data_IF_232626656223
#
_entry.id   IF_232626656223
#
_cell.length_a   1.000
_cell.length_b   1.000
_cell.length_c   1.000
_cell.angle_alpha   90.00
_cell.angle_beta   90.00
_cell.angle_gamma   90.00
#
_symmetry.space_group_name_H-M   'P 1'
#
loop_
_entity.id
_entity.type
_entity.pdbx_description
1 polymer ?
#
# COMPACT_ATOMS: atom_id res chain seq x y z
N UNK A 1 -27.75 -43.35 6.08
CA UNK A 1 -28.60 -42.05 6.96
C UNK A 1 -28.29 -42.84 8.59
N UNK A 2 -27.41 -42.22 9.18
CA UNK A 2 -26.87 -41.99 10.89
C UNK A 2 -26.28 -41.22 11.12
N UNK A 3 -27.24 -39.68 12.10
CA UNK A 3 -26.69 -39.63 13.01
C UNK A 3 -25.91 -39.32 13.71
N UNK A 4 -25.05 -38.35 13.77
CA UNK A 4 -26.04 -36.67 14.38
C UNK A 4 -25.19 -36.34 15.79
N UNK A 5 -24.21 -35.76 16.29
CA UNK A 5 -23.43 -35.40 17.00
C UNK A 5 -23.37 -34.00 17.04
N UNK A 6 -24.06 -33.22 17.26
CA UNK A 6 -24.56 -31.23 17.23
C UNK A 6 -23.99 -30.98 18.74
N UNK A 7 -22.95 -30.69 18.80
CA UNK A 7 -22.22 -30.30 20.55
C UNK A 7 -21.66 -28.88 20.77
N UNK A 8 -22.63 -27.87 20.59
CA UNK A 8 -22.81 -26.42 21.03
C UNK A 8 -21.48 -26.32 21.96
N UNK A 9 -21.29 -25.19 21.53
CA UNK A 9 -21.30 -23.34 22.41
C UNK A 9 -20.99 -23.67 23.53
N UNK A 10 -20.24 -23.14 24.57
CA UNK A 10 -19.95 -23.07 25.47
C UNK A 10 -19.47 -21.58 25.41
N UNK A 11 -20.23 -20.40 26.11
CA UNK A 11 -19.32 -19.05 26.33
C UNK A 11 -19.65 -19.05 27.65
N UNK A 12 -18.47 -17.96 28.37
CA UNK A 12 -18.31 -17.28 29.59
C UNK A 12 -16.51 -17.74 30.11
N UNK A 13 -15.87 -16.51 30.33
CA UNK A 13 -16.16 -15.82 31.40
C UNK A 13 -14.96 -15.47 31.02
N UNK A 14 -14.22 -13.71 31.11
CA UNK A 14 -13.69 -12.96 31.94
C UNK A 14 -12.37 -13.33 32.74
N UNK A 15 -11.48 -12.79 32.30
CA UNK A 15 -10.12 -12.31 33.44
C UNK A 15 -9.40 -11.02 32.80
N UNK A 16 -10.17 -9.96 33.23
CA UNK A 16 -9.30 -8.49 33.58
C UNK A 16 -8.83 -8.65 34.52
N UNK A 17 -6.70 -8.91 33.39
CA UNK A 17 -5.75 -9.46 33.95
C UNK A 17 -5.08 -7.64 34.27
N UNK A 18 -5.57 -6.54 35.20
CA UNK A 18 -4.85 -5.32 35.64
C UNK A 18 -3.73 -5.97 36.79
N UNK A 19 -2.60 -5.99 36.44
CA UNK A 19 -1.39 -6.50 37.26
C UNK A 19 0.09 -4.95 36.91
N UNK A 20 -0.15 -4.60 38.18
CA UNK A 20 1.05 -3.60 37.99
C UNK A 20 2.00 -4.20 38.95
N UNK A 21 3.32 -3.98 38.72
CA UNK A 21 4.38 -3.80 39.64
C UNK A 21 5.71 -3.70 39.03
N UNK A 22 5.91 -2.18 38.77
CA UNK A 22 6.89 -1.55 39.35
C UNK A 22 8.78 -2.42 38.89
N UNK A 23 9.51 -1.77 38.15
CA UNK A 23 11.12 -2.10 38.47
C UNK A 23 11.52 -0.59 37.79
N UNK A 24 12.66 -0.09 38.47
CA UNK A 24 12.98 1.65 38.05
C UNK A 24 13.58 2.08 36.99
N UNK A 25 13.38 2.71 36.35
CA UNK A 25 14.64 3.91 35.66
C UNK A 25 14.01 5.41 36.01
N UNK A 26 14.62 6.23 37.00
CA UNK A 26 14.94 7.73 36.84
C UNK A 26 15.04 8.47 35.34
N UNK A 27 13.66 8.90 35.72
CA UNK A 27 14.29 10.32 34.87
C UNK A 27 12.73 11.10 34.49
N UNK A 28 12.76 12.45 34.64
CA UNK A 28 11.45 13.60 35.60
C UNK A 28 11.07 14.39 35.15
N UNK A 29 9.67 14.34 34.65
CA UNK A 29 8.97 14.87 34.05
C UNK A 29 7.34 15.73 35.20
N UNK A 30 8.10 16.73 34.43
CA UNK A 30 6.72 17.88 35.66
C UNK A 30 5.04 17.77 35.13
N UNK A 31 4.17 17.75 35.76
CA UNK A 31 2.76 17.77 36.51
C UNK A 31 1.87 18.85 35.42
N UNK A 32 1.00 18.94 34.40
CA UNK A 32 0.34 20.16 34.38
C UNK A 32 -0.66 19.83 35.85
N UNK A 33 -0.96 20.93 36.52
CA UNK A 33 -2.01 20.92 37.26
C UNK A 33 -3.00 21.83 36.50
N UNK A 34 -4.19 21.36 36.11
CA UNK A 34 -5.13 22.04 35.78
C UNK A 34 -6.38 22.28 37.12
N UNK A 35 -6.29 23.20 37.78
CA UNK A 35 -7.68 23.95 38.75
C UNK A 35 -7.26 25.22 39.21
N UNK A 36 -8.43 26.01 39.26
CA UNK A 36 -8.52 27.21 39.36
C UNK A 36 -9.03 28.64 38.96
N UNK A 37 -10.15 28.47 38.64
CA UNK A 37 -10.60 29.85 38.47
C UNK A 37 -10.98 31.07 40.01
N UNK A 38 -10.29 32.23 39.28
CA UNK A 38 -11.12 33.32 40.06
C UNK A 38 -11.81 34.54 38.89
N UNK A 39 -13.09 34.48 39.50
CA UNK A 39 -14.06 35.49 38.45
C UNK A 39 -13.34 37.13 38.90
N UNK A 40 -13.46 38.05 38.18
CA UNK A 40 -14.01 39.07 38.52
C UNK A 40 -13.97 39.74 37.26
N UNK A 41 -15.38 40.21 36.50
CA UNK A 41 -15.24 41.49 35.68
C UNK A 41 -14.57 41.61 35.04
N UNK A 42 -15.08 42.26 33.23
CA UNK A 42 -15.87 43.24 32.59
C UNK A 42 -15.72 43.05 30.98
N UNK A 43 -16.79 43.56 29.85
CA UNK A 43 -17.23 44.02 29.27
C UNK A 43 -17.36 43.46 27.71
N UNK A 44 -18.39 42.80 27.63
CA UNK A 44 -19.17 42.85 26.37
C UNK A 44 -18.85 43.37 25.18
N UNK A 45 -19.77 42.11 24.27
CA UNK A 45 -18.86 41.56 22.60
C UNK A 45 -19.41 42.78 21.91
N UNK A 46 -18.26 42.97 20.48
CA UNK A 46 -18.82 43.51 19.51
C UNK A 46 -18.41 42.87 18.31
N UNK A 47 -19.57 42.99 17.57
CA UNK A 47 -19.73 42.14 16.20
C UNK A 47 -18.80 43.34 15.38
N UNK A 48 -18.01 42.86 14.37
CA UNK A 48 -17.80 44.05 13.31
C UNK A 48 -17.17 42.67 12.61
N UNK A 49 -17.11 42.95 10.99
CA UNK A 49 -16.52 41.70 9.82
C UNK A 49 -15.16 42.74 9.82
N UNK A 50 -13.97 41.95 9.36
CA UNK A 50 -13.33 41.67 8.09
C UNK A 50 -12.86 40.30 7.61
N UNK A 51 -12.60 40.43 6.16
CA UNK A 51 -12.51 39.26 5.19
C UNK A 51 -10.64 38.94 5.52
N UNK A 52 -10.66 37.73 5.88
CA UNK A 52 -9.28 36.97 6.06
C UNK A 52 -9.10 35.83 5.17
N UNK A 53 -9.00 35.89 3.70
CA UNK A 53 -8.69 34.57 3.01
C UNK A 53 -7.60 33.86 3.47
N UNK A 54 -7.68 32.71 4.07
CA UNK A 54 -7.49 31.60 5.01
C UNK A 54 -7.67 30.64 4.39
N UNK A 55 -6.52 29.98 3.61
CA UNK A 55 -6.70 28.59 3.16
C UNK A 55 -7.84 27.35 3.90
N UNK A 56 -9.35 27.78 3.19
CA UNK A 56 -10.23 26.31 3.50
C UNK A 56 -9.31 25.22 3.33
N UNK A 57 -8.76 24.54 4.29
CA UNK A 57 -8.90 23.01 4.53
C UNK A 57 -9.62 22.51 3.93
N UNK A 58 -9.46 21.86 2.63
CA UNK A 58 -10.01 21.08 1.40
C UNK A 58 -10.20 19.71 3.02
N UNK A 59 -10.65 19.56 3.48
CA UNK A 59 -11.74 18.33 3.95
C UNK A 59 -10.90 16.90 3.50
N UNK A 60 -10.70 16.37 4.76
CA UNK A 60 -11.16 15.17 5.16
C UNK A 60 -11.25 14.34 4.27
N UNK A 61 -9.47 13.68 3.50
CA UNK A 61 -8.91 12.81 3.24
C UNK A 61 -9.16 11.62 4.17
N UNK A 62 -10.45 11.00 3.32
CA UNK A 62 -10.40 9.38 4.11
C UNK A 62 -9.66 8.52 3.82
N UNK A 63 -8.84 8.31 4.79
CA UNK A 63 -7.93 6.65 4.90
C UNK A 63 -8.52 5.57 3.90
N UNK A 64 -7.88 5.93 2.27
CA UNK A 64 -8.19 4.68 1.59
C UNK A 64 -9.19 4.95 0.49
N UNK A 65 -9.63 6.53 -0.05
CA UNK A 65 -10.60 6.27 -1.07
C UNK A 65 -9.17 6.83 -1.88
N UNK A 66 -8.79 5.83 -2.53
CA UNK A 66 -7.74 6.41 -4.27
C UNK A 66 -8.39 7.00 -5.21
N UNK A 67 -8.57 7.69 -5.59
CA UNK A 67 -9.34 8.43 -6.83
C UNK A 67 -8.92 7.68 -8.10
N UNK A 68 -9.62 7.59 -9.35
CA UNK A 68 -9.25 6.89 -10.46
C UNK A 68 -7.79 7.59 -10.72
N UNK A 69 -7.60 8.65 -10.91
CA UNK A 69 -6.56 10.08 -11.36
C UNK A 69 -5.63 9.65 -10.54
N UNK A 70 -5.60 8.83 -9.65
CA UNK A 70 -4.68 8.80 -8.49
C UNK A 70 -3.65 7.16 -8.68
N UNK A 71 -4.83 6.40 -9.37
CA UNK A 71 -4.58 4.75 -9.96
C UNK A 71 -3.56 5.12 -10.93
N UNK A 72 -4.14 5.95 -11.80
CA UNK A 72 -3.43 6.08 -13.34
C UNK A 72 -2.13 6.68 -12.77
N UNK A 73 -1.66 7.95 -12.42
CA UNK A 73 -0.36 8.64 -11.66
C UNK A 73 0.11 7.31 -11.01
N UNK A 74 -0.35 6.54 -10.53
CA UNK A 74 0.66 5.35 -10.37
C UNK A 74 1.28 4.94 -10.87
N UNK A 75 0.69 4.71 -12.16
CA UNK A 75 1.60 3.86 -13.72
C UNK A 75 3.05 4.07 -13.42
N UNK A 76 3.11 5.62 -13.82
CA UNK A 76 4.51 6.49 -13.36
C UNK A 76 4.80 7.07 -12.73
N UNK A 77 4.49 7.05 -11.56
CA UNK A 77 5.08 7.39 -10.05
C UNK A 77 6.14 6.22 -9.54
N UNK A 78 6.98 5.89 -10.26
CA UNK A 78 7.79 5.28 -10.02
C UNK A 78 9.42 5.51 -10.57
N UNK A 79 10.51 4.60 -10.18
CA UNK A 79 11.95 5.36 -10.19
C UNK A 79 12.03 5.64 -12.03
N UNK A 80 12.63 6.39 -12.60
CA UNK A 80 13.30 6.43 -13.79
C UNK A 80 14.25 5.77 -14.33
N UNK A 81 14.33 4.80 -14.81
CA UNK A 81 15.35 3.61 -15.42
C UNK A 81 15.62 3.64 -16.69
N UNK A 82 16.44 3.31 -17.31
CA UNK A 82 17.31 2.98 -18.94
C UNK A 82 17.46 1.67 -19.21
N UNK A 83 17.08 1.69 -19.97
CA UNK A 83 17.58 -0.10 -20.64
C UNK A 83 18.76 0.43 -21.55
N UNK A 84 20.51 -0.11 -21.17
CA UNK A 84 21.11 -0.09 -21.87
C UNK A 84 21.32 -1.22 -23.17
N UNK A 85 20.69 -2.83 -22.64
CA UNK A 85 20.96 -3.86 -23.33
C UNK A 85 19.36 -4.84 -23.07
N UNK A 86 19.22 -5.64 -24.42
CA UNK A 86 18.08 -6.45 -24.11
C UNK A 86 18.78 -7.61 -22.61
N UNK A 87 20.11 -8.19 -22.73
CA UNK A 87 20.74 -8.85 -22.05
C UNK A 87 20.53 -8.11 -20.35
N UNK A 88 20.62 -7.47 -19.91
CA UNK A 88 20.36 -6.37 -18.91
C UNK A 88 18.87 -6.63 -18.50
N UNK A 89 17.83 -6.36 -19.73
CA UNK A 89 16.46 -6.47 -19.35
C UNK A 89 15.67 -7.65 -18.95
N UNK A 90 16.62 -9.13 -19.29
CA UNK A 90 16.35 -10.25 -19.07
C UNK A 90 16.67 -10.36 -17.81
N UNK A 91 17.91 -9.92 -17.24
CA UNK A 91 18.62 -9.84 -15.91
C UNK A 91 17.97 -9.46 -14.81
N UNK A 92 17.19 -8.42 -15.33
CA UNK A 92 16.18 -7.23 -14.50
C UNK A 92 15.20 -7.82 -14.05
N UNK A 93 14.12 -8.75 -15.77
CA UNK A 93 12.96 -9.21 -14.99
C UNK A 93 13.38 -10.60 -14.41
N UNK A 94 13.88 -11.56 -14.78
CA UNK A 94 14.58 -12.76 -14.05
C UNK A 94 14.50 -12.51 -12.37
N UNK A 95 15.69 -11.10 -11.54
CA UNK A 95 15.07 -10.68 -10.43
C UNK A 95 14.08 -10.53 -10.07
N UNK A 96 13.29 -9.80 -10.79
CA UNK A 96 12.35 -9.76 -10.49
C UNK A 96 10.93 -10.61 -9.85
N UNK A 97 11.17 -11.71 -11.04
CA UNK A 97 10.66 -13.39 -11.19
C UNK A 97 11.06 -13.43 -10.00
N UNK A 98 12.18 -14.11 -9.11
CA UNK A 98 12.90 -14.45 -7.91
C UNK A 98 12.42 -13.97 -7.00
N UNK A 99 12.78 -12.63 -7.06
CA UNK A 99 11.83 -11.62 -5.76
C UNK A 99 10.03 -12.03 -5.18
N UNK A 100 9.51 -11.68 -6.70
CA UNK A 100 8.01 -12.11 -6.59
C UNK A 100 7.45 -13.94 -6.43
N UNK A 101 8.53 -14.50 -6.76
CA UNK A 101 8.03 -15.77 -7.06
C UNK A 101 8.12 -16.45 -5.33
N UNK A 102 8.48 -15.72 -4.26
CA UNK A 102 8.77 -16.26 -2.46
C UNK A 102 7.89 -15.10 -2.19
N UNK A 103 6.89 -15.52 -1.49
CA UNK A 103 6.03 -14.98 -0.63
C UNK A 103 6.50 -14.76 0.44
N UNK A 104 7.91 -15.34 1.22
CA UNK A 104 8.54 -15.27 1.91
C UNK A 104 9.14 -13.52 2.35
N UNK A 105 9.53 -13.19 1.25
CA UNK A 105 10.70 -11.92 0.52
C UNK A 105 10.01 -11.05 1.30
N UNK A 106 10.62 -9.82 1.43
CA UNK A 106 10.06 -8.66 2.13
C UNK A 106 9.36 -8.25 1.51
N UNK A 107 8.45 -7.56 1.96
CA UNK A 107 7.09 -7.19 1.62
C UNK A 107 7.52 -5.80 0.96
N UNK A 108 8.53 -5.30 1.44
CA UNK A 108 8.43 -3.65 0.71
C UNK A 108 9.47 -4.32 -0.27
N UNK A 109 10.11 -5.12 -0.56
CA UNK A 109 11.10 -5.73 -1.56
C UNK A 109 10.50 -6.26 -2.58
N UNK A 110 8.68 -7.06 -2.32
CA UNK A 110 7.92 -7.17 -3.79
C UNK A 110 7.29 -6.34 -4.13
N UNK A 111 7.12 -5.49 -3.52
CA UNK A 111 6.08 -4.05 -3.88
C UNK A 111 7.09 -3.31 -4.67
N UNK A 112 8.51 -3.18 -4.46
CA UNK A 112 9.30 -2.35 -5.07
C UNK A 112 9.74 -3.27 -6.57
N UNK A 113 9.70 -4.13 -6.37
CA UNK A 113 9.89 -5.22 -7.55
C UNK A 113 8.46 -5.15 -8.72
N UNK A 114 7.51 -5.01 -8.25
CA UNK A 114 6.28 -4.83 -8.94
C UNK A 114 6.83 -3.41 -9.21
N UNK A 115 6.77 -2.19 -8.72
CA UNK A 115 7.21 -0.99 -9.28
C UNK A 115 8.05 -1.04 -10.17
N UNK A 116 9.73 -1.75 -10.26
CA UNK A 116 10.29 -1.93 -11.29
C UNK A 116 9.98 -2.42 -12.77
N UNK A 117 9.06 -3.54 -12.72
CA UNK A 117 8.29 -3.34 -14.25
C UNK A 117 7.17 -2.48 -14.64
N UNK A 118 7.02 -1.36 -13.82
CA UNK A 118 6.41 -0.34 -14.23
C UNK A 118 7.65 0.72 -14.96
N UNK A 119 8.39 0.42 -14.07
CA UNK A 119 9.90 1.75 -14.66
C UNK A 119 10.03 0.85 -16.01
N UNK A 120 9.92 -0.05 -16.06
CA UNK A 120 10.73 -1.06 -17.11
C UNK A 120 9.93 -0.46 -18.44
N UNK A 121 8.56 -0.94 -18.16
CA UNK A 121 7.68 -0.30 -19.30
C UNK A 121 7.58 1.36 -19.42
N UNK A 122 7.96 2.55 -18.63
CA UNK A 122 7.90 3.68 -19.20
C UNK A 122 9.18 4.15 -19.59
N UNK A 123 10.48 2.51 -19.36
CA UNK A 123 11.53 2.99 -20.04
C UNK A 123 11.73 2.38 -21.64
N UNK A 124 10.13 1.99 -22.07
CA UNK A 124 10.15 1.52 -23.29
C UNK A 124 10.47 -0.35 -23.12
N UNK A 125 10.63 -1.45 -21.91
CA UNK A 125 10.65 -2.55 -22.28
C UNK A 125 9.88 -3.27 -23.27
N UNK A 126 8.65 -2.81 -23.55
CA UNK A 126 7.65 -3.45 -24.60
C UNK A 126 8.34 -3.20 -26.02
N UNK A 127 9.38 -2.68 -26.71
CA UNK A 127 10.30 -2.54 -27.52
C UNK A 127 10.75 -3.50 -27.51
N UNK A 128 11.44 -4.52 -26.51
CA UNK A 128 12.30 -5.54 -26.79
C UNK A 128 11.45 -7.13 -26.88
N UNK A 129 11.82 -7.81 -28.10
CA UNK A 129 10.93 -8.81 -28.03
C UNK A 129 10.84 -10.21 -27.30
N UNK A 130 12.11 -10.51 -26.21
CA UNK A 130 12.47 -10.70 -25.13
C UNK A 130 11.07 -10.63 -23.99
N UNK A 131 11.03 -8.93 -23.86
CA UNK A 131 9.83 -8.44 -22.80
C UNK A 131 8.81 -9.68 -22.77
N UNK A 132 7.95 -10.01 -24.06
CA UNK A 132 6.33 -10.70 -23.50
C UNK A 132 7.04 -12.55 -23.57
N UNK A 133 8.40 -13.21 -23.97
CA UNK A 133 8.33 -13.99 -23.10
C UNK A 133 9.02 -14.26 -21.65
N UNK A 134 9.57 -13.23 -21.00
CA UNK A 134 9.69 -13.17 -19.46
C UNK A 134 8.34 -12.71 -19.22
N UNK A 135 7.91 -11.98 -19.57
CA UNK A 135 5.85 -11.15 -18.86
C UNK A 135 5.08 -12.83 -18.64
N UNK A 136 5.30 -13.89 -19.81
CA UNK A 136 4.65 -14.97 -19.59
C UNK A 136 4.79 -15.87 -18.20
N UNK A 137 6.50 -15.89 -17.99
CA UNK A 137 7.40 -16.45 -16.84
C UNK A 137 7.18 -14.99 -15.53
N UNK A 138 6.67 -14.25 -15.45
CA UNK A 138 5.89 -13.43 -14.46
C UNK A 138 4.83 -13.84 -14.31
N UNK A 139 3.67 -14.28 -14.88
CA UNK A 139 2.34 -14.58 -14.77
C UNK A 139 2.08 -15.25 -13.31
N UNK A 140 2.49 -16.22 -12.80
CA UNK A 140 2.65 -16.97 -11.63
C UNK A 140 3.70 -16.35 -10.54
N UNK A 141 3.88 -15.14 -10.71
CA UNK A 141 4.13 -14.05 -9.58
C UNK A 141 3.66 -13.17 -9.07
N UNK A 142 2.52 -12.53 -10.33
CA UNK A 142 1.92 -11.73 -10.50
C UNK A 142 0.41 -12.41 -9.52
N UNK A 143 0.30 -13.25 -9.37
CA UNK A 143 -0.76 -13.88 -9.23
C UNK A 143 -0.60 -14.33 -7.73
N UNK A 144 0.41 -14.46 -7.26
CA UNK A 144 0.78 -14.72 -6.10
C UNK A 144 1.09 -13.29 -5.34
N UNK A 145 1.74 -12.48 -5.78
CA UNK A 145 1.40 -11.06 -5.60
C UNK A 145 -0.04 -10.24 -5.24
N UNK A 146 -0.80 -10.57 -6.37
CA UNK A 146 -2.47 -10.19 -6.14
C UNK A 146 -3.10 -11.03 -4.92
N UNK A 147 -2.53 -11.65 -4.34
CA UNK A 147 -3.17 -13.06 -3.45
C UNK A 147 -2.31 -12.67 -2.26
N UNK A 148 -1.30 -11.49 -1.96
CA UNK A 148 -0.29 -11.26 -0.69
C UNK A 148 -1.80 -10.64 0.74
N UNK A 149 -1.43 -11.10 1.60
CA UNK A 149 -2.32 -10.63 2.82
C UNK A 149 -1.94 -8.95 3.22
N UNK A 150 -1.22 -8.68 2.48
CA UNK A 150 -0.60 -6.64 2.84
C UNK A 150 -1.29 -6.36 1.43
N UNK A 151 -2.13 -5.30 1.65
CA UNK A 151 -2.88 -4.35 0.92
C UNK A 151 -1.85 -3.86 -0.11
N UNK A 152 -0.48 -3.67 0.53
CA UNK A 152 0.59 -2.69 -0.14
C UNK A 152 0.51 -3.37 -1.33
N UNK A 153 0.85 -4.95 -1.14
CA UNK A 153 1.87 -5.83 -2.17
C UNK A 153 0.27 -6.15 -2.90
N UNK A 154 -0.71 -6.32 -2.90
CA UNK A 154 -1.77 -6.15 -3.66
C UNK A 154 -2.00 -5.35 -4.72
N UNK A 155 -2.08 -4.07 -3.88
CA UNK A 155 -2.31 -2.55 -4.54
C UNK A 155 -1.09 -2.67 -5.47
N UNK A 156 0.28 -2.68 -5.42
CA UNK A 156 1.16 -2.44 -6.29
C UNK A 156 0.96 -3.58 -7.44
N UNK A 157 0.51 -4.87 -7.52
CA UNK A 157 -0.06 -5.73 -8.05
C UNK A 157 -1.13 -5.73 -9.46
N UNK A 158 -2.45 -4.78 -8.51
CA UNK A 158 -3.26 -4.46 -9.27
C UNK A 158 -2.87 -3.57 -10.36
N UNK A 159 -2.04 -2.53 -9.83
CA UNK A 159 -1.94 -1.26 -10.38
C UNK A 159 -0.74 -1.88 -11.82
N UNK A 160 0.50 -2.82 -11.19
CA UNK A 160 1.53 -2.82 -12.30
C UNK A 160 0.76 -3.73 -13.24
N UNK A 161 -0.48 -4.85 -13.05
CA UNK A 161 -1.38 -5.40 -14.37
C UNK A 161 -2.19 -4.64 -14.96
N UNK A 162 -2.60 -3.25 -14.43
CA UNK A 162 -3.41 -2.74 -15.05
C UNK A 162 -2.30 -1.90 -16.15
N UNK A 163 -1.08 -0.78 -15.18
CA UNK A 163 -0.07 -0.79 -16.76
C UNK A 163 0.38 -1.36 -17.65
N UNK A 164 -0.19 -2.58 -17.60
CA UNK A 164 0.58 -3.55 -18.65
C UNK A 164 -0.82 -4.17 -18.97
N UNK A 165 -1.83 -4.16 -19.00
CA UNK A 165 -2.74 -3.88 -20.09
C UNK A 165 -2.57 -2.47 -20.70
N UNK A 166 -2.75 -1.48 -20.00
CA UNK A 166 -2.99 0.06 -20.88
C UNK A 166 -1.79 0.15 -21.92
N UNK A 167 -0.51 -0.33 -22.14
CA UNK A 167 0.96 0.10 -22.32
C UNK A 167 0.41 -1.27 -23.98
N UNK A 168 -0.07 -2.72 -23.54
CA UNK A 168 0.25 -3.82 -24.21
C UNK A 168 -1.01 -4.31 -25.17
N UNK A 169 -2.19 -3.28 -24.16
CA UNK A 169 -3.64 -3.83 -25.31
C UNK A 169 -4.00 -5.14 -25.40
N UNK A 170 -4.36 -5.41 -26.58
CA UNK A 170 -4.59 -6.54 -27.38
C UNK A 170 -3.20 -7.78 -27.38
N UNK A 171 -2.21 -7.08 -27.40
CA UNK A 171 -0.88 -7.82 -27.05
C UNK A 171 -0.92 -8.59 -25.94
N UNK A 172 -1.79 -8.09 -24.78
CA UNK A 172 -1.39 -8.85 -23.78
C UNK A 172 -2.05 -10.50 -23.70
N UNK A 173 -3.21 -10.24 -24.95
CA UNK A 173 -3.96 -11.84 -24.76
C UNK A 173 -2.95 -12.67 -25.23
N UNK A 174 -2.55 -12.10 -26.46
CA UNK A 174 -1.33 -13.02 -27.45
C UNK A 174 0.18 -13.46 -26.79
N UNK A 175 0.28 -12.51 -24.98
CA UNK A 175 0.99 -12.93 -24.05
C UNK A 175 1.09 -14.07 -23.51
N UNK A 176 -1.06 -14.01 -23.11
CA UNK A 176 -0.60 -15.39 -22.42
C UNK A 176 -1.23 -16.41 -22.77
N UNK A 177 -1.53 -16.68 -24.42
CA UNK A 177 -2.16 -18.08 -25.01
C UNK A 177 -0.84 -18.48 -26.10
N UNK A 178 0.16 -19.23 -25.35
CA UNK A 178 0.80 -19.99 -26.02
C UNK A 178 1.34 -21.52 -24.99
#
# INVERSE_FOLDING_TARGET
>A
MAMGDDKSFDDEESVDGNRPSSAASAFKVPAPKTSGNPVNSARKPGSAGGPKVGAGASKEGGAGAVDEDDFIKAFTDVPSIQIYSSRELEETLNKIREILSDDKHDWDQRANALKKIRSLLVAGAAQYDCFFQHLRLLDGALKLSAKDLRSQVVREACITVAHLSTVLGNKFDHGAEA
#
